data_IF_148138120929
#
_entry.id   IF_148138120929
#
_cell.length_a   1.000
_cell.length_b   1.000
_cell.length_c   1.000
_cell.angle_alpha   90.00
_cell.angle_beta   90.00
_cell.angle_gamma   90.00
#
_symmetry.space_group_name_H-M   'P 1'
#
loop_
_entity.id
_entity.type
_entity.pdbx_description
1 polymer ?
#
# COMPACT_ATOMS: atom_id res chain seq x y z
N UNK A 1 -10.65 -26.26 -22.09
CA UNK A 1 -10.59 -25.07 -21.28
C UNK A 1 -10.19 -25.63 -19.81
N UNK A 2 -8.81 -24.72 -19.34
CA UNK A 2 -8.58 -24.88 -17.98
C UNK A 2 -8.80 -23.48 -17.86
N UNK A 3 -9.65 -23.65 -16.94
CA UNK A 3 -9.60 -22.35 -16.45
C UNK A 3 -9.00 -22.15 -15.22
N UNK A 4 -7.64 -21.87 -14.85
CA UNK A 4 -6.62 -21.75 -13.66
C UNK A 4 -7.30 -20.85 -12.78
N UNK A 5 -8.16 -21.28 -11.60
CA UNK A 5 -8.73 -20.42 -10.38
C UNK A 5 -7.47 -19.79 -9.88
N UNK A 6 -7.59 -18.13 -10.41
CA UNK A 6 -6.62 -17.44 -9.51
C UNK A 6 -7.32 -17.67 -8.11
N UNK A 7 -6.09 -18.37 -7.17
CA UNK A 7 -6.53 -18.45 -5.79
C UNK A 7 -6.84 -16.84 -5.53
N UNK A 8 -7.45 -16.54 -4.60
CA UNK A 8 -7.55 -15.19 -3.60
C UNK A 8 -5.94 -14.99 -3.60
N UNK A 9 -5.35 -14.03 -3.83
CA UNK A 9 -4.16 -13.52 -3.28
C UNK A 9 -4.19 -13.51 -2.13
N UNK A 10 -3.59 -13.40 -1.01
CA UNK A 10 -3.67 -13.12 0.44
C UNK A 10 -3.12 -11.58 0.12
N UNK A 11 -4.06 -10.95 -0.30
CA UNK A 11 -4.02 -8.95 0.24
C UNK A 11 -4.00 -9.01 1.57
N UNK A 12 -2.51 -8.84 2.38
CA UNK A 12 -2.77 -7.78 3.45
C UNK A 12 -3.10 -6.49 3.36
N UNK A 13 -3.94 -6.16 4.14
CA UNK A 13 -4.87 -4.54 4.12
C UNK A 13 -3.58 -3.99 4.81
N UNK A 14 -2.70 -2.92 4.33
CA UNK A 14 -2.23 -2.19 4.85
C UNK A 14 -3.00 -0.43 5.64
N UNK A 15 -1.80 0.00 5.98
CA UNK A 15 -2.24 1.48 6.35
C UNK A 15 -0.86 2.05 6.52
N UNK A 16 -1.05 3.06 5.39
CA UNK A 16 0.60 3.77 5.60
C UNK A 16 0.27 5.58 6.14
N UNK A 17 0.70 6.21 7.12
CA UNK A 17 0.63 7.12 7.69
C UNK A 17 1.71 7.97 7.29
N UNK A 18 1.27 9.34 6.96
CA UNK A 18 2.59 10.23 5.88
C UNK A 18 1.95 11.47 6.19
N UNK A 19 2.61 12.12 5.96
CA UNK A 19 2.86 13.61 5.80
C UNK A 19 2.33 14.58 4.77
N UNK A 20 1.10 15.04 4.28
CA UNK A 20 0.62 15.40 2.92
C UNK A 20 1.33 16.89 2.63
N UNK A 21 2.31 17.86 3.32
CA UNK A 21 2.99 19.06 3.45
C UNK A 21 1.65 19.47 3.96
N UNK A 22 0.91 19.26 4.93
CA UNK A 22 -0.13 20.46 5.75
C UNK A 22 -0.58 19.26 7.19
N UNK A 23 -0.63 18.16 7.05
CA UNK A 23 -1.31 17.49 8.30
C UNK A 23 -0.82 16.04 8.16
N UNK A 24 -0.97 15.07 9.16
CA UNK A 24 -0.37 13.76 9.00
C UNK A 24 -2.01 13.25 8.55
N UNK A 25 -1.96 12.07 7.66
CA UNK A 25 -2.83 11.77 6.70
C UNK A 25 -2.29 10.07 6.94
N UNK A 26 -3.67 9.65 6.17
CA UNK A 26 -3.62 7.36 6.28
C UNK A 26 -4.01 7.57 4.73
N UNK A 27 -2.93 6.05 4.08
CA UNK A 27 -3.67 6.13 2.79
C UNK A 27 -3.51 4.54 3.02
N UNK A 28 -4.95 3.61 2.90
CA UNK A 28 -5.25 2.74 2.93
C UNK A 28 -5.40 1.81 1.98
N UNK A 29 -4.26 0.59 1.53
CA UNK A 29 -4.11 -0.48 0.39
C UNK A 29 -4.09 -2.03 0.86
N UNK A 30 -4.62 -2.40 -0.22
CA UNK A 30 -4.49 -4.03 -0.12
C UNK A 30 -3.30 -4.35 -0.93
N UNK A 31 -2.22 -5.22 -0.35
CA UNK A 31 -0.78 -5.47 -0.94
C UNK A 31 -0.87 -6.40 -0.45
N UNK A 32 -0.24 -7.65 -1.31
CA UNK A 32 0.67 -8.70 -1.10
C UNK A 32 2.03 -8.90 0.36
N UNK A 33 2.46 -7.42 -0.25
CA UNK A 33 3.92 -6.81 0.64
C UNK A 33 3.84 -5.13 0.91
N UNK A 34 4.40 -5.22 1.91
CA UNK A 34 5.08 -3.96 2.48
C UNK A 34 6.03 -3.39 1.51
N UNK A 35 6.49 -3.74 0.34
CA UNK A 35 7.27 -3.31 -0.58
C UNK A 35 5.93 -2.75 -2.21
N UNK A 36 4.91 -3.66 -1.76
CA UNK A 36 3.76 -3.47 -2.69
C UNK A 36 3.27 -2.02 -2.58
N UNK A 37 3.09 -2.12 -1.21
CA UNK A 37 2.29 -0.91 -0.58
C UNK A 37 3.04 0.40 -0.25
N UNK A 38 4.35 0.05 -0.81
CA UNK A 38 4.62 1.58 -0.85
C UNK A 38 5.03 2.06 -2.36
N UNK A 39 5.03 0.57 -3.16
CA UNK A 39 4.81 1.42 -4.44
C UNK A 39 3.44 2.00 -5.04
N UNK A 40 3.06 1.07 -4.22
CA UNK A 40 1.27 2.05 -4.96
C UNK A 40 0.97 2.86 -4.34
N UNK A 41 1.77 3.76 -2.87
CA UNK A 41 1.79 4.91 -2.54
C UNK A 41 2.88 6.00 -3.00
N UNK A 42 3.77 4.90 -3.86
CA UNK A 42 4.77 6.19 -4.73
C UNK A 42 3.65 6.65 -6.30
N UNK A 43 2.78 5.90 -6.57
CA UNK A 43 2.01 6.14 -7.64
C UNK A 43 1.37 6.79 -7.67
N UNK A 44 0.69 7.56 -6.21
CA UNK A 44 0.45 8.60 -5.93
C UNK A 44 1.13 10.02 -5.65
N UNK A 45 2.13 10.29 -6.51
CA UNK A 45 3.23 10.83 -6.68
C UNK A 45 3.92 11.40 -5.30
N UNK A 46 3.76 10.74 -4.23
CA UNK A 46 4.55 10.79 -2.12
C UNK A 46 5.81 9.93 -2.92
N UNK A 47 6.65 10.38 -1.94
CA UNK A 47 8.21 9.44 -2.13
C UNK A 47 7.52 8.87 -0.44
N UNK A 48 8.22 7.82 -0.39
CA UNK A 48 8.89 6.95 0.31
C UNK A 48 9.28 7.49 1.63
N UNK A 49 9.97 8.68 1.84
CA UNK A 49 10.42 9.55 2.99
C UNK A 49 9.29 10.17 3.43
N UNK A 50 8.43 10.44 2.70
CA UNK A 50 6.85 11.22 3.58
C UNK A 50 6.69 9.94 4.58
N UNK A 51 6.61 8.90 4.48
CA UNK A 51 5.92 7.73 4.99
C UNK A 51 6.91 7.79 6.92
N UNK A 52 5.77 8.04 7.29
CA UNK A 52 5.56 7.98 9.03
C UNK A 52 6.03 6.43 9.76
N UNK A 53 4.97 6.13 8.99
CA UNK A 53 4.56 4.51 9.38
C UNK A 53 3.74 3.59 8.42
N UNK A 54 4.35 2.31 8.51
CA UNK A 54 3.39 1.10 7.58
C UNK A 54 2.98 0.23 8.65
N UNK A 55 1.94 -0.27 8.45
CA UNK A 55 1.68 -1.72 9.50
C UNK A 55 0.40 -2.31 8.44
N UNK A 56 0.72 -3.81 8.81
CA UNK A 56 -0.83 -4.60 8.24
C UNK A 56 -1.68 -4.63 8.90
#
# INVERSE_FOLDING_TARGET
MMSAIEKPDPSTHYVILYFDGSQMASFEVDAKSRYEAIEAFKDLGFAECDIFSISP
#
